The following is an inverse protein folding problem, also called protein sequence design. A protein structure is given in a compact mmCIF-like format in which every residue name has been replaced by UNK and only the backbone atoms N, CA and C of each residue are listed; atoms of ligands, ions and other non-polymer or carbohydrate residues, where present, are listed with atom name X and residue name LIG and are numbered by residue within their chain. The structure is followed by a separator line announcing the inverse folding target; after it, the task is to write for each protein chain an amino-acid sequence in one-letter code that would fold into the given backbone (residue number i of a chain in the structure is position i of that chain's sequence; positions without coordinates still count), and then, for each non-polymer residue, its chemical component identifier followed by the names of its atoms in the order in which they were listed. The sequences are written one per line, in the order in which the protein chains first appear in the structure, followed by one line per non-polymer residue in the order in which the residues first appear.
data_IF_037517404498
#
_entry.id   IF_037517404498
#
_cell.length_a   1.000
_cell.length_b   1.000
_cell.length_c   1.000
_cell.angle_alpha   90.00
_cell.angle_beta   90.00
_cell.angle_gamma   90.00
#
_symmetry.space_group_name_H-M   'P 1'
#
loop_
_entity.id
_entity.type
_entity.pdbx_description
1 polymer ?
#
# COMPACT_ATOMS: atom_id res chain seq x y z
N UNK A 1 5.71 16.44 32.70
CA UNK A 1 6.18 17.50 32.03
C UNK A 1 6.50 16.99 30.76
N UNK A 2 7.86 16.23 30.88
CA UNK A 2 7.85 16.14 29.23
C UNK A 2 7.38 15.40 28.47
N UNK A 3 5.77 14.72 28.82
CA UNK A 3 4.91 14.19 28.09
C UNK A 3 4.12 15.52 26.90
N UNK A 4 4.56 17.03 27.32
CA UNK A 4 4.58 18.08 25.82
C UNK A 4 5.73 18.58 25.73
N UNK A 5 5.77 19.18 23.97
CA UNK A 5 6.92 19.32 23.91
C UNK A 5 7.58 20.59 24.21
N UNK A 6 9.18 19.99 24.13
CA UNK A 6 9.93 20.58 25.45
C UNK A 6 9.87 22.15 24.90
N UNK A 7 9.71 22.76 23.82
CA UNK A 7 9.93 23.71 23.68
C UNK A 7 8.79 24.79 23.70
N UNK A 8 7.64 24.60 24.45
CA UNK A 8 6.89 24.93 24.98
C UNK A 8 7.19 25.44 26.52
N UNK A 9 6.75 26.54 26.70
CA UNK A 9 7.17 27.78 28.14
C UNK A 9 6.96 26.56 29.14
N UNK A 10 7.29 26.55 30.58
CA UNK A 10 7.18 25.73 31.51
C UNK A 10 5.83 25.87 32.37
N UNK A 11 5.40 27.67 32.21
CA UNK A 11 4.01 27.75 32.63
C UNK A 11 2.60 27.32 31.50
N UNK A 12 3.01 26.93 30.20
CA UNK A 12 2.43 26.56 29.30
C UNK A 12 1.92 25.06 29.67
N UNK A 13 3.50 24.34 29.82
CA UNK A 13 2.91 22.89 30.26
C UNK A 13 2.43 22.81 31.29
N UNK A 14 2.67 23.17 32.64
CA UNK A 14 1.99 23.60 33.94
C UNK A 14 0.77 23.62 33.33
N UNK A 15 0.12 24.64 33.43
CA UNK A 15 -0.95 25.19 32.76
C UNK A 15 -2.21 23.74 32.58
N UNK A 16 -1.35 23.11 31.27
CA UNK A 16 -1.91 21.96 30.35
C UNK A 16 -1.57 20.80 31.73
N UNK A 17 -1.24 20.24 32.61
CA UNK A 17 -1.12 19.41 33.53
C UNK A 17 -2.15 19.88 34.40
N UNK A 18 -2.23 21.23 34.78
CA UNK A 18 -3.11 21.81 35.73
C UNK A 18 -4.36 21.29 35.28
N UNK A 19 -4.85 21.51 33.93
CA UNK A 19 -5.81 21.02 33.68
C UNK A 19 -6.33 19.22 33.53
N UNK A 20 -5.40 19.00 33.84
CA UNK A 20 -6.20 17.21 33.87
C UNK A 20 -5.93 16.72 35.88
N UNK A 21 -7.10 16.01 35.80
CA UNK A 21 -7.47 15.48 37.39
C UNK A 21 -7.05 14.32 37.52
N UNK A 22 -6.32 14.31 38.54
CA UNK A 22 -5.62 13.39 39.49
C UNK A 22 -6.70 12.42 40.31
N UNK A 23 -7.05 12.98 40.68
CA UNK A 23 -8.25 12.71 42.38
C UNK A 23 -9.36 13.51 42.00
N UNK A 24 -10.99 12.47 42.44
CA UNK A 24 -11.84 14.37 42.32
C UNK A 24 -11.65 15.83 42.76
N UNK A 25 -10.35 15.68 44.26
CA UNK A 25 -10.14 16.53 44.99
C UNK A 25 -8.84 17.02 44.31
N UNK A 26 -8.10 17.02 43.29
CA UNK A 26 -6.68 17.26 42.97
C UNK A 26 -6.56 17.12 41.34
N UNK A 27 -6.08 18.09 40.90
CA UNK A 27 -5.42 18.12 39.99
C UNK A 27 -4.32 17.42 39.67
N UNK A 28 -3.15 17.27 38.76
CA UNK A 28 -2.41 15.97 38.20
C UNK A 28 -1.27 17.03 38.87
N UNK A 29 -1.64 18.46 38.44
CA UNK A 29 -0.32 19.58 38.94
C UNK A 29 -0.11 19.51 40.61
N UNK A 30 -1.10 19.71 40.93
CA UNK A 30 -1.20 19.50 42.47
C UNK A 30 -1.28 18.78 43.36
N UNK A 31 -1.52 17.48 42.75
CA UNK A 31 -1.17 16.00 42.78
C UNK A 31 0.33 15.85 43.44
N UNK A 32 0.77 16.26 41.88
CA UNK A 32 1.95 15.95 41.98
C UNK A 32 3.46 16.60 43.21
N UNK A 33 2.60 17.61 42.94
CA UNK A 33 3.47 18.59 44.19
C UNK A 33 3.38 18.78 45.55
N UNK A 34 1.93 17.95 45.71
CA UNK A 34 1.83 17.80 47.39
C UNK A 34 1.76 16.12 47.84
N UNK A 35 1.72 15.23 47.01
CA UNK A 35 1.66 13.73 46.92
C UNK A 35 2.99 13.29 47.07
N UNK A 36 3.75 12.84 47.90
CA UNK A 36 4.43 11.43 47.95
C UNK A 36 5.47 10.56 46.83
N UNK A 37 3.94 9.94 46.66
CA UNK A 37 3.80 8.82 46.07
C UNK A 37 2.74 9.21 44.82
N UNK A 38 2.97 8.10 43.79
CA UNK A 38 1.78 8.35 42.82
C UNK A 38 1.35 6.57 42.97
N UNK A 39 -0.70 6.97 43.17
CA UNK A 39 -1.13 5.96 43.35
C UNK A 39 -1.48 5.29 41.74
N UNK A 40 -2.19 4.05 41.26
CA UNK A 40 -2.42 3.79 40.65
C UNK A 40 -4.14 4.52 40.14
N UNK A 41 -4.81 4.93 41.07
CA UNK A 41 -5.85 5.31 40.73
C UNK A 41 -5.50 6.83 39.69
N UNK A 42 -4.52 7.31 41.11
CA UNK A 42 -4.45 9.22 39.94
C UNK A 42 -3.50 8.84 38.89
N UNK A 43 -2.78 8.04 38.50
CA UNK A 43 -1.92 7.80 37.22
C UNK A 43 -3.12 7.14 36.15
N UNK A 44 -4.02 6.82 36.05
CA UNK A 44 -5.01 6.38 35.25
C UNK A 44 -6.36 7.02 35.29
N UNK A 45 -6.72 8.17 35.76
CA UNK A 45 -7.44 8.95 35.73
C UNK A 45 -6.79 10.13 34.83
N UNK A 46 -5.70 10.51 35.02
CA UNK A 46 -4.61 11.41 34.04
C UNK A 46 -4.57 10.73 32.77
N UNK A 47 -4.17 9.39 32.67
CA UNK A 47 -4.02 8.52 31.69
C UNK A 47 -5.00 8.55 30.39
N UNK A 48 -6.59 8.49 31.36
CA UNK A 48 -7.66 8.42 30.56
C UNK A 48 -7.76 9.77 29.58
N UNK A 49 -7.21 10.75 30.28
CA UNK A 49 -7.46 11.77 29.50
C UNK A 49 -6.69 12.44 28.51
N UNK A 50 -5.11 12.04 28.89
CA UNK A 50 -3.96 11.93 27.85
C UNK A 50 -5.02 11.32 26.77
N UNK A 51 -5.18 10.16 26.83
CA UNK A 51 -6.27 9.53 25.79
C UNK A 51 -6.98 9.76 25.20
N UNK A 52 -7.69 11.14 25.77
CA UNK A 52 -8.84 11.68 25.46
C UNK A 52 -10.47 11.42 25.72
N UNK A 53 -10.51 10.49 26.67
CA UNK A 53 -11.95 10.16 27.54
C UNK A 53 -11.56 11.33 28.48
N UNK A 54 -13.28 11.84 28.39
CA UNK A 54 -13.27 12.85 28.96
C UNK A 54 -14.55 12.46 30.74
N UNK A 55 -13.65 13.42 31.48
CA UNK A 55 -14.90 12.75 33.11
C UNK A 55 -16.00 13.27 32.92
N UNK A 56 -16.30 12.37 33.42
CA UNK A 56 -18.35 12.29 33.52
C UNK A 56 -19.17 12.04 32.71
N UNK A 57 -18.29 12.42 31.69
CA UNK A 57 -18.58 11.21 30.16
C UNK A 57 -18.88 10.12 30.08
N UNK A 58 -17.36 9.88 29.93
CA UNK A 58 -16.84 8.32 29.61
C UNK A 58 -16.49 7.90 30.53
N UNK A 59 -15.87 8.31 31.66
CA UNK A 59 -15.21 7.74 33.04
C UNK A 59 -15.34 8.58 33.89
N UNK A 60 -15.21 8.00 35.58
CA UNK A 60 -15.62 8.30 36.60
C UNK A 60 -13.99 8.63 37.50
N UNK A 61 -14.08 9.64 38.01
CA UNK A 61 -12.10 9.48 38.73
C UNK A 61 -12.60 8.66 39.86
N UNK A 62 -13.14 7.83 40.65
CA UNK A 62 -13.52 7.32 42.00
C UNK A 62 -13.49 5.51 41.26
N UNK A 63 -13.14 5.77 40.02
CA UNK A 63 -12.97 3.75 39.54
C UNK A 63 -13.09 4.14 38.01
N UNK A 64 -12.10 4.64 37.39
CA UNK A 64 -11.42 4.80 35.75
C UNK A 64 -11.30 3.43 35.45
N UNK A 65 -10.97 2.20 36.53
CA UNK A 65 -10.81 0.87 36.27
C UNK A 65 -11.91 0.48 35.24
N UNK A 66 -13.54 0.43 35.55
CA UNK A 66 -14.31 0.07 35.64
C UNK A 66 -15.18 0.57 33.94
N UNK A 67 -14.94 1.69 33.57
CA UNK A 67 -14.47 2.19 31.87
C UNK A 67 -13.49 1.38 31.00
N UNK A 68 -12.47 1.48 31.98
CA UNK A 68 -10.95 0.96 30.95
C UNK A 68 -11.10 -0.91 30.82
N UNK A 69 -12.26 -1.14 31.83
CA UNK A 69 -12.40 -3.11 31.36
C UNK A 69 -13.84 -3.08 30.61
N UNK A 70 -14.39 -2.28 30.50
CA UNK A 70 -15.45 -2.38 29.43
C UNK A 70 -14.87 -2.05 28.56
N UNK A 71 -14.01 -1.56 27.74
CA UNK A 71 -13.47 -0.66 26.94
C UNK A 71 -11.92 -1.51 26.46
N UNK A 72 -12.59 -2.50 27.15
CA UNK A 72 -10.79 -3.53 27.12
C UNK A 72 -9.47 -3.00 27.00
N UNK A 73 -9.43 -1.59 27.45
CA UNK A 73 -8.33 -0.43 27.82
C UNK A 73 -6.95 -1.24 28.52
N UNK A 74 -5.85 -1.71 27.77
CA UNK A 74 -5.07 -2.09 28.89
C UNK A 74 -4.46 -1.47 30.68
N UNK A 75 -4.16 -2.14 31.36
CA UNK A 75 -4.09 -1.85 32.75
C UNK A 75 -2.46 -2.57 32.81
N UNK A 76 -1.49 -1.81 33.20
CA UNK A 76 -0.28 -2.23 34.09
C UNK A 76 -0.35 -3.02 35.23
N UNK A 77 0.49 -4.38 35.51
CA UNK A 77 0.08 -5.44 36.24
C UNK A 77 1.02 -4.79 37.33
N UNK A 78 0.48 -3.40 38.31
CA UNK A 78 1.35 -2.92 39.30
C UNK A 78 0.27 -2.34 40.65
N UNK A 79 1.10 -2.78 41.68
CA UNK A 79 0.26 -2.59 42.55
C UNK A 79 -0.19 -0.95 42.68
N UNK A 80 -0.92 -0.92 43.81
CA UNK A 80 -2.01 0.22 44.05
C UNK A 80 -0.84 1.72 44.21
N UNK A 81 0.26 1.82 44.71
CA UNK A 81 1.08 2.58 45.04
C UNK A 81 2.36 2.47 43.94
N UNK A 82 2.63 3.26 43.32
CA UNK A 82 4.01 2.99 41.70
C UNK A 82 5.00 3.30 42.73
N UNK A 83 6.29 2.52 42.66
CA UNK A 83 7.73 3.27 42.58
C UNK A 83 7.63 3.66 41.28
N UNK A 84 9.13 4.07 40.75
CA UNK A 84 9.87 4.45 39.79
C UNK A 84 9.72 3.80 38.38
N UNK A 85 9.96 2.06 38.58
CA UNK A 85 10.12 0.98 38.26
C UNK A 85 8.76 0.85 37.22
N UNK A 86 7.62 0.84 38.22
CA UNK A 86 6.40 0.21 38.27
C UNK A 86 5.62 1.61 37.25
N UNK A 87 5.89 2.67 37.67
CA UNK A 87 5.58 3.99 37.11
C UNK A 87 6.47 3.86 35.62
N UNK A 88 7.37 3.45 35.50
CA UNK A 88 7.66 3.48 33.70
C UNK A 88 7.23 2.08 33.15
N UNK A 89 7.09 1.54 33.86
CA UNK A 89 5.74 -0.03 33.27
C UNK A 89 4.33 0.64 32.62
N UNK A 90 4.01 1.99 33.93
CA UNK A 90 2.48 1.77 33.33
C UNK A 90 2.45 3.08 32.26
N UNK A 91 3.35 4.20 32.25
CA UNK A 91 3.41 5.39 30.97
C UNK A 91 4.34 3.97 29.56
N UNK A 92 4.78 3.14 29.73
CA UNK A 92 5.22 2.23 28.83
C UNK A 92 3.98 1.29 28.10
N UNK A 93 2.58 1.08 29.23
CA UNK A 93 2.06 0.63 28.34
C UNK A 93 1.39 1.54 27.98
N UNK A 94 0.95 2.68 28.87
CA UNK A 94 -0.10 4.17 28.35
C UNK A 94 0.30 4.35 26.82
N UNK A 95 1.46 4.73 26.69
CA UNK A 95 2.38 5.08 25.19
C UNK A 95 1.77 3.95 24.16
N UNK A 96 1.85 2.79 24.56
CA UNK A 96 1.39 1.46 23.72
C UNK A 96 -0.20 1.71 23.62
N UNK A 97 -0.95 2.11 24.48
CA UNK A 97 -2.84 2.23 24.60
C UNK A 97 -3.20 3.06 23.46
N UNK A 98 -4.28 2.59 22.83
CA UNK A 98 -5.22 3.35 21.60
C UNK A 98 -5.93 4.10 22.59
N UNK A 99 -6.18 5.64 22.25
CA UNK A 99 -6.67 7.21 22.45
C UNK A 99 -8.33 6.48 21.77
N UNK A 100 -9.13 7.51 22.26
CA UNK A 100 -10.52 7.48 22.10
C UNK A 100 -10.58 7.77 20.27
N UNK A 101 -9.72 8.37 19.63
CA UNK A 101 -8.88 7.87 18.14
C UNK A 101 -9.08 7.44 17.76
N UNK A 102 -8.19 6.32 18.10
CA UNK A 102 -7.68 5.00 17.55
C UNK A 102 -6.69 4.63 17.16
N UNK A 103 -5.96 5.73 16.97
CA UNK A 103 -4.40 5.80 17.54
C UNK A 103 -3.55 5.07 18.64
N UNK A 104 -2.59 4.68 18.92
CA UNK A 104 -1.69 4.99 20.27
C UNK A 104 -1.27 6.07 20.66
N UNK A 105 -1.38 6.13 22.11
CA UNK A 105 -1.06 7.54 22.45
C UNK A 105 0.32 7.73 22.02
N UNK A 106 1.41 7.46 22.10
CA UNK A 106 2.70 7.35 21.34
C UNK A 106 2.56 7.83 19.90
N UNK A 107 1.71 7.28 19.08
CA UNK A 107 1.39 8.26 17.52
C UNK A 107 0.34 9.22 17.29
N UNK A 108 0.17 9.17 18.52
CA UNK A 108 -1.05 10.89 18.41
C UNK A 108 0.09 11.50 19.20
N UNK A 109 0.95 11.83 20.15
CA UNK A 109 2.36 12.56 20.36
C UNK A 109 3.03 12.88 19.31
N UNK A 110 3.07 11.51 18.46
CA UNK A 110 3.74 12.06 16.91
C UNK A 110 3.48 13.08 16.21
N UNK A 111 2.02 13.23 16.03
CA UNK A 111 0.97 13.87 15.54
C UNK A 111 0.96 15.16 15.86
N UNK A 112 1.06 15.35 17.19
CA UNK A 112 1.67 16.68 17.76
C UNK A 112 2.92 17.35 17.31
N UNK A 113 3.67 16.58 17.05
CA UNK A 113 5.07 17.08 16.47
C UNK A 113 5.66 17.22 17.70
N UNK A 114 6.06 15.89 18.23
CA UNK A 114 7.03 15.41 19.32
C UNK A 114 8.05 14.95 18.96
N UNK A 115 8.53 14.28 17.47
CA UNK A 115 9.51 13.70 17.21
C UNK A 115 10.33 15.36 16.35
N UNK A 116 9.74 16.15 16.16
CA UNK A 116 9.83 17.67 15.00
C UNK A 116 11.55 17.96 16.02
N UNK A 117 11.36 17.92 17.39
CA UNK A 117 12.49 18.72 18.00
C UNK A 117 13.51 17.79 17.81
N UNK A 118 13.45 16.89 17.33
CA UNK A 118 14.89 16.31 16.84
C UNK A 118 15.28 15.94 15.79
N UNK A 119 14.42 16.62 14.78
CA UNK A 119 14.42 17.08 13.13
C UNK A 119 16.26 17.44 13.28
N UNK A 120 16.48 18.50 13.66
CA UNK A 120 18.00 19.43 13.53
C UNK A 120 19.12 18.23 14.26
N UNK A 121 18.25 17.21 15.00
CA UNK A 121 19.50 16.63 16.00
C UNK A 121 20.65 16.44 15.22
N UNK A 122 21.89 16.48 15.19
CA UNK A 122 23.33 16.13 14.98
C UNK A 122 23.52 14.80 15.36
N UNK A 123 22.94 13.49 15.87
CA UNK A 123 22.95 12.10 16.02
C UNK A 123 22.75 11.62 17.42
N UNK A 124 21.89 12.10 18.04
CA UNK A 124 21.71 11.93 19.76
C UNK A 124 20.48 10.52 19.33
N UNK A 125 19.85 11.15 18.16
CA UNK A 125 18.57 10.28 17.96
C UNK A 125 18.90 9.24 16.86
N UNK A 126 18.87 7.95 17.36
CA UNK A 126 19.32 6.70 16.27
C UNK A 126 18.08 6.71 15.38
N UNK A 127 18.41 6.79 13.90
CA UNK A 127 17.40 6.43 12.69
C UNK A 127 17.93 5.30 12.30
N UNK A 128 16.64 4.34 11.96
CA UNK A 128 15.14 4.42 12.81
C UNK A 128 15.20 4.46 14.12
N UNK A 129 14.07 5.01 14.67
CA UNK A 129 14.05 4.87 16.09
C UNK A 129 12.50 3.30 16.31
N UNK A 130 12.87 2.77 17.20
CA UNK A 130 12.13 1.32 17.20
C UNK A 130 11.67 1.58 18.70
N UNK A 131 10.25 1.73 18.88
CA UNK A 131 9.72 1.63 19.89
C UNK A 131 8.54 0.39 20.07
N UNK A 132 8.43 -0.49 20.99
CA UNK A 132 7.76 -1.68 21.10
C UNK A 132 6.92 -2.50 19.67
N UNK A 133 8.50 -2.52 19.49
CA UNK A 133 9.04 -3.68 18.00
C UNK A 133 8.38 -2.62 16.74
N UNK A 134 7.82 -1.65 17.07
CA UNK A 134 7.29 -0.54 15.82
C UNK A 134 8.49 0.73 15.49
N UNK A 135 8.66 0.75 14.02
CA UNK A 135 9.68 2.17 13.48
C UNK A 135 8.68 3.21 13.98
N UNK A 136 9.18 4.33 14.47
CA UNK A 136 8.82 5.43 14.57
C UNK A 136 8.52 6.97 13.85
N UNK A 137 7.77 8.08 14.09
CA UNK A 137 7.87 8.96 12.69
C UNK A 137 8.66 10.13 13.30
N UNK A 138 10.63 9.62 12.99
CA UNK A 138 11.36 10.21 13.12
C UNK A 138 12.23 11.15 12.09
N UNK A 139 11.27 10.42 10.69
CA UNK A 139 11.45 10.92 9.84
C UNK A 139 11.04 12.67 9.15
N UNK A 140 11.62 13.68 8.72
CA UNK A 140 11.44 14.92 8.63
C UNK A 140 10.79 14.78 7.01
N UNK A 141 9.17 14.61 7.26
CA UNK A 141 8.36 14.83 5.58
C UNK A 141 8.33 15.66 5.05
N UNK A 142 8.82 16.72 5.59
CA UNK A 142 8.33 18.29 4.88
C UNK A 142 9.75 17.95 3.72
N UNK A 143 11.11 17.40 3.76
CA UNK A 143 11.85 16.98 2.79
C UNK A 143 12.23 15.96 2.23
N UNK A 144 10.60 15.27 2.06
CA UNK A 144 10.63 13.99 1.26
C UNK A 144 11.04 14.27 -0.12
N UNK A 145 11.87 13.37 -0.99
CA UNK A 145 12.68 13.29 -2.22
C UNK A 145 11.35 12.69 -2.72
N UNK A 146 11.23 13.51 -4.08
CA UNK A 146 9.89 12.26 -4.90
C UNK A 146 10.45 12.95 -6.47
N UNK A 147 10.89 11.57 -7.23
CA UNK A 147 11.67 11.14 -7.97
C UNK A 147 11.11 10.21 -8.67
N UNK A 148 11.06 10.31 -10.11
CA UNK A 148 10.54 9.65 -11.17
C UNK A 148 11.70 8.63 -12.01
N UNK A 149 11.61 7.26 -12.12
CA UNK A 149 12.77 6.42 -13.22
C UNK A 149 11.80 5.61 -14.12
N UNK A 150 12.37 4.95 -14.73
CA UNK A 150 11.79 4.29 -15.68
C UNK A 150 12.72 2.82 -16.08
N UNK A 151 11.92 2.07 -15.39
CA UNK A 151 12.05 0.59 -15.02
C UNK A 151 11.77 -0.43 -16.51
N UNK A 152 13.23 -1.07 -16.89
CA UNK A 152 13.01 -1.82 -18.20
C UNK A 152 12.28 -3.23 -17.70
N UNK A 153 10.91 -3.34 -18.27
CA UNK A 153 10.50 -4.99 -17.93
C UNK A 153 11.00 -6.07 -19.12
N UNK A 154 11.14 -7.21 -19.04
CA UNK A 154 11.23 -8.16 -20.21
C UNK A 154 9.79 -8.60 -20.71
N UNK A 155 9.26 -7.07 -21.27
CA UNK A 155 8.03 -7.35 -22.33
C UNK A 155 8.43 -6.48 -24.07
N UNK A 156 7.40 -6.76 -24.59
CA UNK A 156 7.50 -6.19 -25.75
C UNK A 156 5.96 -6.37 -25.99
N UNK A 157 4.92 -5.56 -25.10
CA UNK A 157 3.05 -5.66 -25.18
C UNK A 157 2.81 -5.13 -26.34
N UNK A 158 3.87 -3.56 -26.65
CA UNK A 158 2.88 -2.93 -28.02
C UNK A 158 3.97 -3.06 -29.59
N UNK A 159 4.44 -4.17 -28.64
CA UNK A 159 5.17 -4.12 -30.40
C UNK A 159 6.30 -3.79 -31.33
N UNK A 160 6.87 -2.52 -30.77
CA UNK A 160 7.28 -1.69 -31.03
C UNK A 160 9.05 -2.33 -31.46
N UNK A 161 9.60 -3.57 -31.07
CA UNK A 161 10.65 -4.06 -31.04
C UNK A 161 11.73 -3.81 -30.40
N UNK A 162 10.99 -2.84 -28.73
CA UNK A 162 12.06 -2.88 -27.49
C UNK A 162 11.04 -3.40 -26.41
N UNK A 163 12.15 -3.12 -25.19
CA UNK A 163 11.26 -3.68 -23.75
C UNK A 163 10.52 -2.75 -23.31
N UNK A 164 9.38 -3.22 -22.62
CA UNK A 164 8.40 -2.39 -22.43
C UNK A 164 9.49 -1.66 -21.12
N UNK A 165 9.34 0.19 -21.06
CA UNK A 165 9.73 0.88 -19.74
C UNK A 165 8.61 1.46 -19.30
N UNK A 166 8.67 0.85 -17.68
CA UNK A 166 8.00 1.20 -16.81
C UNK A 166 8.08 2.24 -16.17
N UNK A 167 6.95 3.29 -15.52
CA UNK A 167 7.44 4.10 -14.93
C UNK A 167 7.00 4.47 -13.37
N UNK A 168 8.21 4.33 -12.91
CA UNK A 168 8.45 4.42 -11.12
C UNK A 168 8.10 5.65 -10.65
N UNK A 169 7.14 6.35 -10.15
CA UNK A 169 7.07 7.14 -8.91
C UNK A 169 7.49 6.82 -7.53
N UNK A 170 8.54 7.69 -6.68
CA UNK A 170 9.62 7.16 -5.82
C UNK A 170 9.08 8.48 -4.82
N UNK A 171 9.01 7.97 -3.49
CA UNK A 171 9.18 8.94 -2.30
C UNK A 171 9.93 8.19 -1.34
N UNK A 172 10.87 9.07 -1.13
CA UNK A 172 11.24 8.58 -0.12
C UNK A 172 12.17 9.66 0.89
N UNK A 173 12.68 8.92 2.05
CA UNK A 173 13.14 9.95 3.36
C UNK A 173 14.54 11.18 2.82
N UNK A 174 14.86 12.33 3.20
CA UNK A 174 16.49 12.49 2.89
C UNK A 174 16.86 12.15 3.58
N UNK A 175 16.94 11.24 4.43
CA UNK A 175 18.26 10.98 5.04
C UNK A 175 18.79 9.65 4.21
N UNK A 176 18.28 9.13 3.36
CA UNK A 176 18.77 8.55 2.03
C UNK A 176 20.06 9.08 1.64
N UNK A 177 20.00 10.47 0.96
CA UNK A 177 20.83 11.11 0.93
C UNK A 177 22.58 11.01 1.69
N UNK A 178 21.90 10.76 2.92
CA UNK A 178 23.03 10.79 4.05
C UNK A 178 23.55 8.88 4.04
N UNK A 179 23.23 8.48 3.23
CA UNK A 179 23.05 6.88 3.13
C UNK A 179 22.61 6.35 3.98
N UNK A 180 21.55 6.38 4.31
CA UNK A 180 20.44 5.52 4.86
C UNK A 180 19.82 4.90 3.92
N UNK A 181 20.36 3.48 3.92
CA UNK A 181 19.34 2.56 2.91
C UNK A 181 17.73 1.74 4.01
N UNK A 182 16.68 2.23 3.38
CA UNK A 182 15.55 2.02 3.53
C UNK A 182 14.59 1.03 2.89
N UNK A 183 14.13 -0.06 3.38
CA UNK A 183 12.99 -0.81 3.03
C UNK A 183 11.87 0.02 1.99
N UNK A 184 11.00 -1.08 1.33
CA UNK A 184 10.62 -0.26 0.11
C UNK A 184 8.68 -0.96 0.51
N UNK A 185 7.82 0.25 0.65
CA UNK A 185 6.52 -0.16 -0.10
C UNK A 185 6.34 0.28 -1.19
N UNK A 186 5.99 -0.74 -2.09
CA UNK A 186 5.53 -0.87 -3.57
C UNK A 186 4.05 -0.85 -3.45
N UNK A 187 3.00 -0.10 -4.29
CA UNK A 187 2.36 -0.41 -4.73
C UNK A 187 1.80 -0.08 -5.85
N UNK A 188 1.89 -1.41 -6.52
CA UNK A 188 1.27 -1.74 -8.06
C UNK A 188 0.17 -0.95 -8.23
N UNK A 189 -0.73 -0.34 -9.19
CA UNK A 189 -1.76 0.72 -9.22
C UNK A 189 -2.01 0.77 -10.89
N UNK A 190 -2.73 -0.05 -11.46
CA UNK A 190 -2.71 0.11 -13.13
C UNK A 190 -3.77 2.09 -12.65
N UNK A 191 -4.54 2.14 -11.77
CA UNK A 191 -5.40 3.64 -11.92
C UNK A 191 -4.55 4.54 -11.57
N UNK A 192 -3.35 4.78 -11.16
CA UNK A 192 -2.62 5.52 -10.19
C UNK A 192 -2.21 6.91 -11.07
N UNK A 193 -2.29 6.39 -12.37
CA UNK A 193 -1.79 7.70 -13.98
C UNK A 193 -2.94 8.15 -14.26
N UNK A 194 -4.17 7.53 -13.92
CA UNK A 194 -5.14 8.20 -14.58
C UNK A 194 -6.62 7.10 -14.56
N UNK A 195 -7.68 7.23 -15.08
CA UNK A 195 -8.63 6.01 -15.42
C UNK A 195 -9.57 6.73 -16.62
N UNK A 196 -9.74 6.03 -17.51
CA UNK A 196 -10.30 6.42 -18.97
C UNK A 196 -12.26 6.22 -17.75
N UNK A 197 -12.73 6.78 -17.29
CA UNK A 197 -14.33 6.31 -16.43
C UNK A 197 -15.28 6.21 -17.54
N UNK A 198 -15.30 7.35 -18.95
CA UNK A 198 -15.92 8.07 -19.45
C UNK A 198 -16.21 6.40 -20.72
N UNK A 199 -15.50 6.11 -21.17
CA UNK A 199 -15.12 5.58 -22.22
C UNK A 199 -14.54 3.71 -22.00
N UNK A 200 -14.52 3.55 -20.30
CA UNK A 200 -15.07 2.09 -20.28
C UNK A 200 -16.68 2.21 -19.82
N UNK A 201 -17.15 3.35 -19.40
CA UNK A 201 -18.78 3.28 -18.98
C UNK A 201 -19.83 3.31 -20.62
N UNK A 202 -19.04 3.86 -21.76
CA UNK A 202 -19.70 3.61 -23.05
C UNK A 202 -19.27 2.70 -23.83
N UNK A 203 -18.46 1.59 -23.16
CA UNK A 203 -18.41 0.31 -23.69
C UNK A 203 -18.75 -1.00 -22.96
N UNK A 204 -19.53 -0.39 -21.49
CA UNK A 204 -20.14 -1.50 -20.09
C UNK A 204 -21.29 -2.57 -21.01
N UNK A 205 -21.04 -3.41 -20.90
CA UNK A 205 -22.25 -4.59 -21.61
C UNK A 205 -23.22 -4.63 -21.87
N UNK A 206 -24.07 -4.35 -22.17
CA UNK A 206 -25.47 -4.82 -21.55
C UNK A 206 -25.94 -6.20 -21.67
N UNK A 207 -26.91 -5.93 -20.44
CA UNK A 207 -26.70 -7.52 -19.87
C UNK A 207 -28.55 -7.72 -19.61
N UNK A 208 -29.58 -6.92 -20.17
CA UNK A 208 -30.84 -7.29 -20.32
C UNK A 208 -30.76 -8.39 -21.63
N UNK A 209 -30.32 -9.58 -21.46
CA UNK A 209 -30.35 -10.56 -22.48
C UNK A 209 -30.84 -11.69 -22.78
N UNK A 210 -31.48 -12.58 -23.38
CA UNK A 210 -31.85 -13.68 -23.11
C UNK A 210 -30.32 -14.67 -22.48
N UNK A 211 -30.58 -15.82 -21.87
CA UNK A 211 -29.31 -16.33 -22.00
C UNK A 211 -28.88 -17.85 -23.20
N UNK A 212 -28.00 -17.46 -23.70
CA UNK A 212 -27.59 -18.85 -25.12
C UNK A 212 -27.76 -20.27 -24.37
N UNK A 213 -28.38 -21.30 -24.54
CA UNK A 213 -28.22 -22.30 -24.57
C UNK A 213 -27.29 -22.75 -24.97
N UNK A 214 -26.11 -23.57 -24.13
CA UNK A 214 -25.03 -24.43 -24.46
C UNK A 214 -25.06 -25.61 -25.20
N UNK A 215 -24.59 -25.84 -26.14
CA UNK A 215 -24.47 -27.07 -26.54
C UNK A 215 -23.23 -28.17 -25.50
N UNK A 216 -23.91 -29.27 -25.14
CA UNK A 216 -22.99 -30.05 -24.20
C UNK A 216 -21.51 -30.47 -25.34
N UNK A 217 -20.40 -30.66 -24.68
CA UNK A 217 -18.93 -30.70 -25.22
C UNK A 217 -17.95 -31.31 -24.41
N UNK A 218 -16.89 -32.07 -24.75
CA UNK A 218 -16.23 -32.86 -24.60
C UNK A 218 -15.22 -32.02 -23.97
N UNK A 219 -15.06 -31.15 -23.47
CA UNK A 219 -13.90 -29.89 -23.47
C UNK A 219 -12.82 -31.01 -21.90
N UNK A 220 -11.38 -31.09 -22.31
CA UNK A 220 -11.17 -31.22 -20.88
C UNK A 220 -10.22 -29.62 -20.61
N UNK A 221 -9.10 -30.00 -19.27
CA UNK A 221 -8.86 -28.99 -19.01
C UNK A 221 -7.37 -28.79 -19.92
N UNK A 222 -6.80 -29.77 -21.03
CA UNK A 222 -5.58 -29.97 -21.68
C UNK A 222 -5.96 -28.77 -22.70
N UNK A 223 -7.10 -29.02 -23.38
CA UNK A 223 -8.04 -28.08 -24.48
C UNK A 223 -7.81 -26.56 -24.22
N UNK A 224 -8.16 -26.08 -23.32
CA UNK A 224 -8.42 -25.07 -22.87
C UNK A 224 -6.93 -24.19 -21.70
N UNK A 225 -6.06 -25.20 -21.91
CA UNK A 225 -4.98 -25.00 -20.70
C UNK A 225 -4.23 -23.93 -21.90
N UNK A 226 -3.54 -22.54 -21.78
CA UNK A 226 -2.44 -22.14 -22.11
C UNK A 226 -1.48 -22.02 -21.23
N UNK A 227 -0.41 -21.91 -22.00
CA UNK A 227 0.93 -22.15 -21.93
C UNK A 227 1.37 -21.06 -22.04
N UNK A 228 1.80 -19.90 -21.40
CA UNK A 228 2.54 -18.59 -21.76
C UNK A 228 4.25 -18.84 -21.94
N UNK A 229 4.26 -18.06 -23.21
CA UNK A 229 5.98 -18.32 -23.86
C UNK A 229 6.07 -16.64 -23.89
N UNK A 230 7.20 -16.53 -23.21
CA UNK A 230 8.26 -15.22 -23.51
C UNK A 230 9.46 -15.29 -23.25
N UNK A 231 9.87 -16.49 -24.65
CA UNK A 231 10.55 -16.47 -25.23
C UNK A 231 11.29 -15.43 -26.33
N UNK A 232 10.25 -15.06 -26.92
CA UNK A 232 10.62 -13.92 -27.87
C UNK A 232 10.56 -12.54 -27.74
N UNK A 233 11.53 -12.24 -26.97
CA UNK A 233 12.04 -10.44 -26.28
C UNK A 233 12.93 -9.77 -27.32
N UNK A 234 12.84 -8.65 -27.56
CA UNK A 234 13.70 -7.82 -27.59
C UNK A 234 14.99 -7.55 -27.11
N UNK A 235 16.25 -7.41 -27.32
CA UNK A 235 17.64 -7.02 -26.23
C UNK A 235 17.19 -6.28 -25.53
N UNK A 236 17.80 -5.85 -24.30
CA UNK A 236 17.91 -4.84 -23.18
C UNK A 236 18.52 -3.75 -23.79
N UNK A 237 18.43 -2.66 -23.41
CA UNK A 237 18.99 -1.39 -24.16
C UNK A 237 20.69 -1.32 -23.70
N UNK A 238 20.91 -0.79 -24.10
CA UNK A 238 22.54 -0.56 -23.88
C UNK A 238 22.39 0.46 -22.88
N UNK A 239 22.99 0.23 -21.31
CA UNK A 239 23.37 1.29 -20.53
C UNK A 239 24.56 2.74 -20.98
N UNK A 240 24.08 3.95 -21.59
CA UNK A 240 25.37 4.64 -21.90
C UNK A 240 26.12 5.29 -20.97
N UNK A 241 25.32 5.77 -20.00
CA UNK A 241 25.75 6.44 -18.75
C UNK A 241 25.60 6.13 -17.27
N UNK A 242 25.81 6.53 -16.62
CA UNK A 242 24.97 6.20 -14.93
C UNK A 242 24.76 6.90 -14.11
N UNK A 243 23.54 7.11 -13.59
CA UNK A 243 23.19 8.54 -12.84
C UNK A 243 23.06 8.00 -11.29
N UNK A 244 23.52 8.50 -9.97
CA UNK A 244 22.82 8.38 -8.57
C UNK A 244 21.07 9.82 -8.22
N UNK A 245 20.89 10.56 -9.40
CA UNK A 245 20.22 11.79 -9.73
C UNK A 245 19.32 11.14 -10.72
N UNK A 246 17.32 11.17 -10.26
CA UNK A 246 16.71 11.10 -11.19
C UNK A 246 16.61 12.82 -11.51
N UNK A 247 15.73 12.52 -12.80
CA UNK A 247 15.72 14.11 -13.74
C UNK A 247 14.13 14.53 -13.68
N UNK A 248 13.79 13.78 -13.09
CA UNK A 248 11.95 14.20 -13.05
C UNK A 248 11.40 13.59 -12.01
N UNK A 249 10.48 14.65 -11.63
CA UNK A 249 9.49 14.57 -10.28
C UNK A 249 7.93 14.64 -10.23
N UNK A 250 7.34 14.29 -9.36
CA UNK A 250 6.33 14.69 -9.95
C UNK A 250 5.31 15.37 -8.26
N UNK A 251 3.65 14.81 -9.03
CA UNK A 251 2.80 15.49 -7.77
C UNK A 251 2.17 14.70 -7.36
N UNK A 252 2.14 13.63 -6.42
CA UNK A 252 0.76 12.82 -6.17
C UNK A 252 -0.27 13.01 -5.56
N UNK A 253 -1.62 12.78 -6.39
CA UNK A 253 -2.67 13.48 -6.52
C UNK A 253 -3.45 12.30 -5.42
N UNK A 254 -3.43 10.80 -5.68
CA UNK A 254 -3.62 10.00 -4.52
C UNK A 254 -2.70 9.63 -3.56
N UNK A 255 -2.98 9.13 -2.64
CA UNK A 255 -1.93 7.92 -1.75
C UNK A 255 -2.75 6.77 -1.35
N UNK A 256 -1.91 5.99 -0.96
CA UNK A 256 -2.63 5.23 0.04
C UNK A 256 -1.91 5.17 1.34
N UNK A 257 -2.98 5.36 2.33
CA UNK A 257 -2.92 6.46 3.95
C UNK A 257 -1.99 5.69 4.71
N UNK A 258 -1.36 4.67 4.51
CA UNK A 258 -1.03 3.37 5.01
C UNK A 258 0.04 3.72 4.35
N UNK A 259 0.54 3.75 3.29
CA UNK A 259 1.97 4.22 2.52
C UNK A 259 2.76 5.33 3.63
N UNK A 260 1.74 6.42 3.67
CA UNK A 260 2.03 7.84 3.91
C UNK A 260 2.43 7.16 5.28
N UNK A 261 1.69 6.85 6.64
CA UNK A 261 2.11 6.47 7.33
C UNK A 261 3.52 5.80 7.54
N UNK A 262 3.71 4.64 6.75
CA UNK A 262 5.21 4.31 6.65
C UNK A 262 6.63 5.06 6.31
N UNK A 263 5.85 5.90 5.23
CA UNK A 263 7.14 7.69 5.12
C UNK A 263 7.59 8.25 6.32
N UNK A 264 7.01 8.66 7.34
CA UNK A 264 6.85 8.90 7.99
C UNK A 264 7.82 8.54 8.89
N UNK A 265 7.90 7.24 8.79
CA UNK A 265 9.27 5.95 10.12
C UNK A 265 9.58 5.34 9.11
N UNK A 266 10.39 5.61 7.82
CA UNK A 266 11.91 5.58 7.33
C UNK A 266 11.52 4.80 6.37
N UNK A 267 10.11 4.26 5.87
CA UNK A 267 10.49 3.10 4.39
C UNK A 267 10.21 4.42 3.30
N UNK A 268 10.85 3.66 2.16
CA UNK A 268 10.19 4.64 1.12
C UNK A 268 9.21 3.72 0.37
N UNK A 269 8.37 4.58 -0.45
CA UNK A 269 7.22 4.48 -1.37
C UNK A 269 7.06 4.47 -2.73
N UNK A 270 7.09 3.29 -3.14
CA UNK A 270 6.92 3.53 -4.76
C UNK A 270 5.55 3.21 -5.16
N UNK A 271 5.37 3.50 -6.43
CA UNK A 271 4.14 3.70 -6.99
C UNK A 271 4.33 3.36 -8.32
N UNK A 272 3.73 2.42 -9.04
CA UNK A 272 4.09 1.77 -11.16
C UNK A 272 2.50 1.45 -10.62
N UNK A 273 2.21 2.24 -11.89
CA UNK A 273 0.73 1.22 -13.03
C UNK A 273 0.94 0.19 -14.03
N UNK A 274 2.29 0.14 -14.41
CA UNK A 274 2.46 -1.47 -14.92
C UNK A 274 2.97 -0.51 -16.43
N UNK A 275 2.91 -1.71 -17.48
CA UNK A 275 2.40 -1.76 -18.82
C UNK A 275 1.47 -0.96 -19.35
N UNK A 276 0.97 -0.45 -20.62
CA UNK A 276 0.07 0.20 -21.31
C UNK A 276 -0.53 1.19 -20.13
N UNK A 277 0.06 1.95 -19.14
CA UNK A 277 -0.26 3.03 -18.43
C UNK A 277 -0.04 4.49 -18.73
N UNK A 278 -0.23 5.55 -18.30
CA UNK A 278 0.45 6.70 -19.10
C UNK A 278 2.08 6.76 -18.27
N UNK A 279 2.64 7.62 -19.48
CA UNK A 279 4.24 7.87 -19.36
C UNK A 279 4.98 6.06 -19.64
N UNK A 280 4.20 4.77 -19.46
CA UNK A 280 4.89 3.80 -19.69
C UNK A 280 4.95 2.95 -21.24
N UNK A 281 5.69 2.09 -21.14
CA UNK A 281 5.46 1.47 -22.72
C UNK A 281 4.09 0.29 -22.52
N UNK A 282 3.59 -0.07 -23.72
CA UNK A 282 3.25 -1.40 -23.78
C UNK A 282 1.25 -1.01 -23.69
N UNK A 283 0.89 -2.28 -23.62
CA UNK A 283 -0.52 -1.96 -23.52
C UNK A 283 -1.16 -3.02 -21.92
N UNK A 284 -2.80 -2.61 -21.99
CA UNK A 284 -3.60 -3.44 -21.11
C UNK A 284 -3.65 -4.33 -21.40
N UNK A 285 -3.44 -5.84 -20.59
CA UNK A 285 -3.86 -7.07 -21.03
C UNK A 285 -4.72 -7.26 -20.12
N UNK A 286 -5.27 -7.15 -18.66
CA UNK A 286 -6.20 -7.45 -17.82
C UNK A 286 -5.94 -8.86 -17.15
N UNK A 287 -4.86 -8.58 -16.09
CA UNK A 287 -5.08 -9.42 -15.19
C UNK A 287 -3.82 -11.22 -16.26
N UNK A 288 -3.05 -10.75 -17.35
CA UNK A 288 -2.16 -11.85 -18.32
C UNK A 288 -0.92 -11.99 -17.09
N UNK A 289 0.00 -12.60 -17.25
CA UNK A 289 1.21 -12.78 -16.83
C UNK A 289 2.04 -11.52 -17.10
N UNK A 290 1.90 -10.67 -17.65
CA UNK A 290 2.06 -9.91 -18.67
C UNK A 290 2.68 -8.38 -17.63
N UNK A 291 1.21 -8.51 -16.76
CA UNK A 291 1.06 -7.96 -15.85
C UNK A 291 1.66 -7.79 -14.59
N UNK A 292 1.79 -9.02 -14.38
CA UNK A 292 2.41 -9.68 -13.46
C UNK A 292 4.14 -9.22 -13.16
N UNK A 293 4.63 -9.96 -14.54
CA UNK A 293 6.19 -9.33 -14.61
C UNK A 293 6.59 -8.13 -14.95
N UNK A 294 5.31 -6.96 -15.25
CA UNK A 294 5.38 -5.68 -15.04
C UNK A 294 5.63 -5.05 -13.67
N UNK A 295 5.03 -5.97 -12.69
CA UNK A 295 4.90 -5.46 -11.29
C UNK A 295 6.36 -6.43 -10.40
N UNK A 296 6.53 -7.27 -11.29
CA UNK A 296 8.42 -7.76 -10.45
C UNK A 296 9.31 -6.84 -10.98
N UNK A 297 8.79 -6.76 -12.31
CA UNK A 297 10.42 -6.11 -12.50
C UNK A 297 10.84 -4.68 -11.51
N UNK A 298 9.33 -3.76 -11.18
CA UNK A 298 9.96 -3.00 -10.22
C UNK A 298 10.51 -3.50 -9.07
N UNK A 299 10.10 -4.74 -8.38
CA UNK A 299 10.47 -5.28 -7.35
C UNK A 299 12.05 -5.69 -7.65
N UNK A 300 12.55 -6.22 -8.94
CA UNK A 300 13.74 -6.79 -9.07
C UNK A 300 14.54 -5.48 -9.40
N UNK A 301 14.40 -4.13 -9.94
CA UNK A 301 15.01 -2.96 -9.82
C UNK A 301 14.86 -2.40 -8.46
N UNK A 302 14.48 -2.60 -7.35
CA UNK A 302 14.09 -2.25 -6.14
C UNK A 302 15.10 -2.85 -5.32
N UNK A 303 15.54 -4.39 -5.70
CA UNK A 303 16.43 -5.56 -5.11
C UNK A 303 17.98 -5.30 -6.35
N UNK A 304 17.77 -4.64 -6.97
CA UNK A 304 19.28 -4.39 -7.49
C UNK A 304 19.09 -5.44 -8.92
N UNK A 305 18.50 -5.85 -9.17
CA UNK A 305 18.64 -7.09 -10.26
C UNK A 305 18.43 -6.85 -11.83
N UNK A 306 17.14 -5.19 -11.94
CA UNK A 306 16.83 -5.18 -12.65
C UNK A 306 17.29 -3.12 -13.51
N UNK A 307 17.98 -2.94 -14.32
CA UNK A 307 18.13 -1.98 -15.16
C UNK A 307 16.91 -0.88 -14.94
N UNK A 308 17.06 0.14 -14.53
CA UNK A 308 16.16 1.47 -14.77
C UNK A 308 16.99 2.47 -15.52
N UNK A 309 16.07 3.45 -16.21
CA UNK A 309 16.84 4.95 -16.90
C UNK A 309 16.11 6.08 -16.34
N UNK A 310 16.88 7.05 -16.00
CA UNK A 310 16.81 8.36 -15.50
C UNK A 310 15.31 9.09 -16.13
N UNK A 311 14.91 8.80 -17.94
CA UNK A 311 14.27 9.11 -18.81
C UNK A 311 13.92 8.02 -19.88
N UNK A 312 13.20 8.28 -20.50
CA UNK A 312 12.94 7.24 -21.81
C UNK A 312 14.09 6.99 -23.15
N UNK A 313 14.75 8.21 -22.85
CA UNK A 313 15.23 8.37 -24.17
C UNK A 313 17.02 8.45 -24.33
N UNK A 314 17.32 8.75 -23.23
CA UNK A 314 19.06 8.84 -22.99
C UNK A 314 19.88 7.79 -22.48
N UNK A 315 18.98 6.81 -22.41
CA UNK A 315 19.69 5.64 -21.67
C UNK A 315 20.84 5.33 -20.42
N UNK A 316 20.17 6.38 -20.28
CA UNK A 316 21.47 6.65 -18.70
C UNK A 316 20.85 5.61 -17.47
N UNK A 317 21.71 4.91 -17.14
CA UNK A 317 21.25 3.87 -16.11
C UNK A 317 21.23 4.53 -14.68
N UNK A 318 20.04 4.20 -14.11
CA UNK A 318 20.25 4.66 -12.40
C UNK A 318 19.60 3.27 -12.00
N UNK A 319 20.11 3.28 -10.89
CA UNK A 319 20.26 2.20 -9.69
C UNK A 319 18.93 2.48 -8.26
N UNK A 320 18.47 1.22 -7.79
CA UNK A 320 17.87 2.01 -6.64
C UNK A 320 18.15 1.79 -5.35
N UNK A 321 20.07 2.47 -5.56
CA UNK A 321 20.84 2.28 -4.59
C UNK A 321 20.61 3.22 -3.06
N UNK A 322 19.15 3.91 -2.80
CA UNK A 322 18.95 3.97 -1.49
C UNK A 322 18.11 3.07 -1.30
N UNK A 323 17.37 1.89 -2.02
CA UNK A 323 16.96 1.04 -1.13
C UNK A 323 17.86 -0.22 -0.77
N UNK A 324 17.27 -0.66 0.59
CA UNK A 324 18.13 -2.03 1.25
C UNK A 324 17.49 -3.71 0.65
N UNK A 325 16.83 -3.59 -0.43
CA UNK A 325 16.66 -4.21 -1.24
C UNK A 325 15.32 -5.30 -0.43
N UNK A 326 14.60 -4.80 0.47
CA UNK A 326 14.02 -5.81 0.93
C UNK A 326 12.35 -4.47 0.51
N UNK A 327 11.61 -5.07 -0.03
CA UNK A 327 10.18 -4.89 -1.15
C UNK A 327 9.10 -5.44 -0.09
N UNK A 328 8.01 -4.38 0.12
CA UNK A 328 6.80 -4.92 0.73
C UNK A 328 6.04 -4.48 -0.13
N UNK A 329 4.26 -5.43 0.20
CA UNK A 329 3.40 -4.46 -1.13
C UNK A 329 2.35 -4.30 -0.62
N UNK A 330 1.50 -3.24 -0.60
CA UNK A 330 0.13 -2.67 -0.29
C UNK A 330 -0.99 -2.59 -1.30
N UNK A 331 -2.19 -2.95 -0.48
CA UNK A 331 -3.08 -2.12 -1.51
C UNK A 331 -4.29 -2.59 -1.72
N UNK A 332 -5.81 -1.91 -2.10
CA UNK A 332 -6.96 -2.76 -2.14
C UNK A 332 -6.88 -2.86 -3.65
N UNK A 333 -7.96 -4.13 -3.88
CA UNK A 333 -8.44 -4.43 -5.13
C UNK A 333 -7.76 -5.14 -6.21
N UNK A 334 -7.46 -4.04 -7.44
CA UNK A 334 -6.32 -4.52 -8.46
C UNK A 334 -4.89 -4.47 -7.93
N UNK A 335 -4.72 -2.98 -6.67
CA UNK A 335 -3.33 -3.03 -6.19
C UNK A 335 -3.49 -4.60 -5.62
N UNK A 336 -4.31 -5.01 -4.70
CA UNK A 336 -4.00 -6.47 -3.93
C UNK A 336 -4.11 -7.53 -4.76
N UNK A 337 -4.65 -7.58 -5.76
CA UNK A 337 -4.66 -8.48 -6.97
C UNK A 337 -3.12 -8.96 -7.38
N UNK A 338 -2.37 -7.34 -7.88
CA UNK A 338 -0.83 -7.62 -8.07
C UNK A 338 -0.20 -7.76 -7.26
N UNK A 339 -0.28 -7.42 -5.79
CA UNK A 339 0.51 -8.00 -4.96
C UNK A 339 0.22 -9.55 -4.40
N UNK A 340 -0.94 -10.30 -4.90
CA UNK A 340 -0.95 -11.45 -4.82
C UNK A 340 -0.30 -12.25 -6.16
N UNK A 341 -0.32 -11.33 -7.41
CA UNK A 341 0.47 -11.94 -8.76
C UNK A 341 1.48 -12.02 -8.29
N UNK A 342 2.35 -10.97 -7.73
CA UNK A 342 3.97 -11.25 -7.34
C UNK A 342 3.66 -11.97 -6.59
N UNK A 343 3.29 -12.28 -5.59
CA UNK A 343 3.83 -13.50 -4.80
C UNK A 343 4.05 -14.26 -4.85
N UNK A 344 2.79 -14.83 -5.90
CA UNK A 344 3.11 -16.08 -6.46
C UNK A 344 4.18 -16.78 -7.15
N UNK A 345 5.02 -15.47 -7.72
CA UNK A 345 6.25 -15.92 -8.46
C UNK A 345 7.15 -16.46 -8.00
N UNK A 346 7.48 -15.82 -6.91
CA UNK A 346 8.46 -15.79 -5.61
C UNK A 346 9.69 -14.87 -6.06
N UNK A 347 9.32 -13.99 -7.03
CA UNK A 347 10.77 -12.74 -6.93
C UNK A 347 11.45 -12.73 -5.81
N UNK A 348 12.66 -12.61 -6.08
CA UNK A 348 13.75 -12.39 -4.93
C UNK A 348 13.42 -10.44 -4.53
N UNK A 349 14.12 -10.41 -3.19
CA UNK A 349 13.71 -8.97 -2.50
C UNK A 349 12.33 -9.15 -1.89
N UNK A 350 11.04 -9.44 -2.51
CA UNK A 350 9.88 -9.44 -2.13
C UNK A 350 9.73 -10.05 -1.03
N UNK A 351 9.06 -9.35 0.13
CA UNK A 351 9.56 -10.29 1.29
C UNK A 351 8.14 -10.18 2.18
N UNK A 352 6.94 -9.35 2.09
CA UNK A 352 6.29 -9.52 2.52
C UNK A 352 4.67 -8.78 1.71
N UNK A 353 3.11 -9.52 1.19
CA UNK A 353 2.45 -8.50 1.16
C UNK A 353 1.06 -8.53 2.37
N UNK A 354 0.34 -6.95 2.13
CA UNK A 354 -0.92 -6.81 3.01
C UNK A 354 -1.71 -6.58 1.91
N UNK A 355 -2.10 -7.96 1.22
CA UNK A 355 -2.75 -8.05 0.54
C UNK A 355 -4.66 -7.69 0.53
N UNK A 356 -4.84 -6.20 0.31
CA UNK A 356 -6.68 -6.04 0.56
C UNK A 356 -7.11 -6.35 -0.47
N UNK A 357 -8.30 -7.07 -0.39
CA UNK A 357 -9.55 -7.38 -1.45
C UNK A 357 -9.13 -7.87 -2.90
N UNK A 358 -7.95 -8.66 -2.42
CA UNK A 358 -7.43 -9.02 -3.70
C UNK A 358 -7.80 -10.20 -4.55
N UNK A 359 -7.63 -10.40 -5.94
CA UNK A 359 -8.59 -11.56 -6.95
C UNK A 359 -7.36 -12.34 -7.13
N UNK A 360 -7.31 -13.69 -6.97
CA UNK A 360 -6.38 -14.45 -7.02
C UNK A 360 -6.95 -15.73 -8.55
N UNK A 361 -8.30 -15.17 -8.87
CA UNK A 361 -8.43 -16.14 -10.49
C UNK A 361 -9.25 -14.83 -11.09
N UNK A 362 -8.97 -14.37 -12.00
CA UNK A 362 -10.05 -13.20 -12.77
C UNK A 362 -11.01 -13.97 -13.33
N UNK A 363 -11.19 -15.25 -13.62
CA UNK A 363 -12.31 -16.00 -13.64
C UNK A 363 -13.54 -15.68 -12.77
N UNK A 364 -12.70 -15.77 -11.95
CA UNK A 364 -13.71 -15.79 -10.57
C UNK A 364 -14.46 -14.21 -10.28
N UNK A 365 -13.70 -13.37 -10.50
CA UNK A 365 -14.19 -12.19 -10.37
C UNK A 365 -15.81 -11.65 -11.28
N UNK A 366 -15.50 -12.15 -12.38
CA UNK A 366 -16.24 -11.70 -13.68
C UNK A 366 -17.37 -13.31 -14.11
N UNK A 367 -17.15 -14.46 -13.65
CA UNK A 367 -17.60 -15.49 -14.04
C UNK A 367 -17.60 -16.32 -12.86
N UNK A 368 -18.67 -17.50 -12.46
CA UNK A 368 -19.08 -17.98 -11.78
C UNK A 368 -19.64 -19.28 -12.20
N UNK A 369 -18.79 -20.64 -12.17
CA UNK A 369 -19.50 -21.95 -12.62
C UNK A 369 -20.15 -22.01 -14.01
N UNK A 370 -19.63 -21.23 -15.10
CA UNK A 370 -19.75 -21.23 -16.15
C UNK A 370 -20.90 -20.17 -16.61
N UNK A 371 -21.06 -19.18 -15.50
CA UNK A 371 -22.06 -18.17 -15.84
C UNK A 371 -21.09 -16.84 -15.70
N UNK A 372 -22.03 -15.65 -16.82
CA UNK A 372 -21.47 -14.27 -16.20
C UNK A 372 -21.99 -13.86 -15.17
N UNK A 373 -20.83 -13.40 -14.13
CA UNK A 373 -21.58 -13.31 -12.96
C UNK A 373 -20.76 -12.20 -12.57
N UNK A 374 -21.47 -10.70 -12.52
CA UNK A 374 -20.85 -9.17 -12.31
C UNK A 374 -20.15 -8.95 -10.70
N UNK A 375 -19.62 -8.58 -10.80
CA UNK A 375 -19.15 -8.19 -9.56
C UNK A 375 -20.06 -6.68 -8.91
N UNK A 376 -20.34 -7.07 -7.65
CA UNK A 376 -21.44 -6.25 -7.05
C UNK A 376 -21.05 -5.10 -7.05
N UNK A 377 -22.20 -3.95 -7.89
CA UNK A 377 -22.26 -2.58 -8.14
C UNK A 377 -21.93 -2.41 -9.48
N UNK A 378 -21.44 -3.37 -10.66
CA UNK A 378 -20.75 -3.07 -11.74
C UNK A 378 -21.45 -4.17 -12.75
N UNK A 379 -22.61 -4.27 -12.98
CA UNK A 379 -23.57 -4.82 -13.89
C UNK A 379 -23.03 -4.52 -15.43
N UNK A 380 -22.46 -5.50 -16.28
CA UNK A 380 -21.90 -5.15 -17.58
C UNK A 380 -20.69 -5.03 -17.63
N UNK A 381 -19.53 -4.52 -16.60
CA UNK A 381 -18.47 -4.95 -16.27
C UNK A 381 -17.93 -6.29 -16.89
N UNK A 382 -16.46 -5.92 -17.50
CA UNK A 382 -15.80 -7.60 -17.96
C UNK A 382 -14.28 -7.28 -17.97
N UNK A 383 -13.62 -7.91 -18.21
CA UNK A 383 -11.73 -7.83 -18.80
C UNK A 383 -11.22 -6.61 -19.40
N UNK A 384 -12.22 -6.80 -20.58
CA UNK A 384 -12.45 -5.17 -21.57
C UNK A 384 -12.75 -4.08 -21.57
N UNK A 385 -13.66 -3.81 -20.47
CA UNK A 385 -13.87 -2.56 -19.93
C UNK A 385 -12.99 -2.31 -18.62
N UNK A 386 -12.30 -3.25 -17.82
CA UNK A 386 -10.58 -3.18 -17.11
C UNK A 386 -9.96 -2.25 -17.58
N UNK A 387 -9.73 -3.25 -19.20
CA UNK A 387 -8.63 -3.18 -19.74
C UNK A 387 -8.62 -1.27 -20.43
N UNK A 388 -9.96 -0.92 -21.06
CA UNK A 388 -9.54 0.36 -21.24
C UNK A 388 -9.89 1.34 -20.22
N UNK A 389 -10.75 0.75 -18.99
CA UNK A 389 -10.47 1.99 -17.76
C UNK A 389 -9.08 2.09 -16.97
N UNK A 390 -8.35 1.09 -17.46
CA UNK A 390 -6.99 1.01 -17.00
C UNK A 390 -5.89 1.55 -18.26
N UNK A 391 -6.21 1.73 -19.34
CA UNK A 391 -5.19 1.96 -19.85
C UNK A 391 -4.88 3.12 -20.15
N UNK A 392 -4.41 4.55 -19.33
CA UNK A 392 -4.67 5.60 -18.95
C UNK A 392 -3.20 6.27 -20.33
N UNK A 393 -2.26 4.98 -20.98
CA UNK A 393 -1.77 5.55 -22.09
C UNK A 393 -2.54 6.59 -23.12
N UNK A 394 -3.20 6.35 -23.17
CA UNK A 394 -4.53 7.03 -24.35
C UNK A 394 -4.30 8.42 -23.64
N UNK A 395 -3.97 8.70 -22.58
CA UNK A 395 -4.55 10.15 -22.11
C UNK A 395 -3.43 11.55 -22.92
N UNK A 396 -2.41 10.59 -22.80
CA UNK A 396 -1.38 11.48 -23.44
C UNK A 396 -1.09 11.16 -25.44
N UNK A 397 -2.20 12.19 -25.66
CA UNK A 397 -2.37 12.45 -26.97
C UNK A 397 -1.04 12.07 -28.35
N UNK A 398 -0.40 12.71 -28.10
CA UNK A 398 0.38 12.40 -29.15
C UNK A 398 1.25 10.69 -29.33
N UNK A 399 1.55 10.09 -27.71
CA UNK A 399 1.78 8.40 -27.47
C UNK A 399 0.77 7.93 -27.96
N UNK A 400 -0.32 8.02 -27.82
CA UNK A 400 -1.88 7.32 -27.98
C UNK A 400 -1.69 7.32 -29.62
N UNK A 401 -1.85 8.75 -30.25
CA UNK A 401 -2.21 8.14 -31.65
C UNK A 401 -0.64 7.33 -32.56
N UNK A 402 0.18 6.90 -31.64
CA UNK A 402 1.24 6.26 -32.11
C UNK A 402 0.74 4.26 -32.26
N UNK A 403 -0.05 4.06 -30.60
CA UNK A 403 -0.07 2.75 -30.64
C UNK A 403 -1.57 1.91 -30.29
N UNK A 404 -2.66 3.65 -31.00
CA UNK A 404 -4.35 3.32 -30.96
C UNK A 404 -4.60 1.97 -31.81
N UNK A 405 -3.85 1.77 -33.18
CA UNK A 405 -4.34 0.56 -33.26
C UNK A 405 -3.48 -0.66 -32.98
N UNK A 406 -2.53 -0.78 -31.85
CA UNK A 406 -1.91 -1.66 -31.49
C UNK A 406 -3.08 -1.90 -30.05
N UNK A 407 -3.79 -0.96 -29.18
CA UNK A 407 -4.81 -0.91 -28.41
C UNK A 407 -5.85 -1.32 -29.06
N UNK A 408 -6.55 -0.62 -29.83
CA UNK A 408 -7.73 -1.43 -30.54
C UNK A 408 -7.96 -3.08 -31.06
N UNK A 409 -6.80 -2.75 -31.60
CA UNK A 409 -6.79 -4.68 -31.44
C UNK A 409 -6.48 -5.44 -30.49
N UNK A 410 -5.67 -4.83 -29.03
CA UNK A 410 -5.47 -5.88 -28.09
C UNK A 410 -6.98 -6.02 -27.62
N UNK A 411 -7.53 -4.50 -27.39
CA UNK A 411 -9.43 -4.62 -26.62
C UNK A 411 -9.98 -5.87 -27.39
N UNK A 412 -10.19 -5.62 -29.01
CA UNK A 412 -10.91 -6.48 -29.54
C UNK A 412 -10.35 -8.09 -28.85
N UNK A 413 -9.11 -8.43 -28.56
CA UNK A 413 -8.54 -9.79 -28.31
C UNK A 413 -9.19 -10.10 -26.96
N UNK A 414 -9.72 -8.80 -26.02
CA UNK A 414 -10.00 -8.91 -24.58
C UNK A 414 -11.56 -9.14 -24.80
N UNK A 415 -12.29 -8.25 -25.54
CA UNK A 415 -13.68 -8.44 -25.86
C UNK A 415 -14.06 -9.91 -25.96
N UNK A 416 -13.20 -10.56 -27.60
CA UNK A 416 -14.20 -11.64 -28.29
C UNK A 416 -13.50 -12.51 -26.94
N UNK A 417 -12.19 -13.02 -26.56
CA UNK A 417 -11.78 -14.09 -25.45
C UNK A 417 -12.47 -14.80 -24.11
N UNK A 418 -12.94 -13.08 -23.35
CA UNK A 418 -13.75 -13.36 -22.17
C UNK A 418 -15.12 -14.28 -22.60
N UNK A 419 -15.34 -14.05 -23.72
CA UNK A 419 -16.66 -15.06 -24.44
C UNK A 419 -17.59 -15.17 -23.49
N UNK A 420 -18.80 -13.86 -23.10
CA UNK A 420 -19.52 -13.36 -22.74
C UNK A 420 -21.07 -14.43 -23.22
N UNK A 421 -21.15 -14.67 -24.27
CA UNK A 421 -22.06 -15.65 -25.09
C UNK A 421 -22.10 -16.99 -24.16
N UNK A 422 -21.13 -17.88 -23.67
CA UNK A 422 -21.16 -19.07 -23.16
C UNK A 422 -20.89 -18.84 -21.38
N UNK A 423 -19.75 -17.97 -21.06
CA UNK A 423 -19.80 -17.32 -19.50
C UNK A 423 -18.42 -18.92 -19.18
N UNK A 424 -18.33 -19.71 -20.37
CA UNK A 424 -17.26 -20.70 -19.47
C UNK A 424 -16.13 -20.47 -19.76
N UNK A 425 -15.27 -21.71 -18.89
CA UNK A 425 -13.69 -21.33 -18.65
C UNK A 425 -13.04 -21.91 -20.08
N UNK A 426 -12.26 -21.01 -20.75
CA UNK A 426 -11.35 -21.17 -21.92
C UNK A 426 -10.06 -20.34 -21.58
N UNK A 427 -9.29 -20.98 -23.08
CA UNK A 427 -7.87 -20.39 -22.74
C UNK A 427 -7.53 -19.06 -22.43
N UNK A 428 -8.31 -18.05 -22.92
CA UNK A 428 -8.11 -16.88 -22.13
C UNK A 428 -8.33 -16.55 -20.67
N UNK A 429 -9.61 -17.39 -19.72
CA UNK A 429 -9.66 -17.32 -18.48
C UNK A 429 -8.62 -18.04 -17.84
N UNK A 430 -7.53 -19.10 -18.63
CA UNK A 430 -6.54 -20.07 -18.10
C UNK A 430 -5.52 -18.85 -18.21
N UNK A 431 -5.00 -17.94 -19.14
CA UNK A 431 -4.05 -17.20 -19.27
C UNK A 431 -4.33 -15.93 -17.65
N UNK A 432 -5.44 -16.06 -17.06
CA UNK A 432 -5.45 -14.95 -15.78
C UNK A 432 -5.96 -15.60 -14.61
N UNK A 433 -5.68 -16.94 -14.41
CA UNK A 433 -5.49 -17.89 -13.20
C UNK A 433 -4.17 -17.87 -12.46
N UNK A 434 -3.89 -17.27 -11.48
CA UNK A 434 -2.78 -16.73 -10.81
C UNK A 434 -2.56 -18.00 -9.70
N UNK A 435 -3.30 -18.89 -9.76
CA UNK A 435 -3.11 -19.93 -8.86
C UNK A 435 -2.41 -21.26 -9.75
N UNK A 436 -2.47 -21.17 -10.98
CA UNK A 436 -1.66 -21.76 -12.05
C UNK A 436 -0.35 -22.43 -11.24
N UNK A 437 0.57 -21.10 -10.85
CA UNK A 437 1.92 -21.60 -11.08
C UNK A 437 2.34 -20.67 -9.38
N UNK A 438 2.03 -21.66 -8.18
CA UNK A 438 2.15 -21.03 -6.99
C UNK A 438 3.48 -21.27 -6.48
N UNK A 439 4.50 -20.29 -6.74
CA UNK A 439 6.31 -20.56 -5.71
C UNK A 439 6.34 -19.48 -4.44
N UNK A 440 5.28 -19.38 -3.72
CA UNK A 440 5.47 -18.19 -2.50
C UNK A 440 6.57 -18.13 -1.67
N UNK A 441 7.28 -17.28 -1.42
CA UNK A 441 8.82 -16.96 -0.35
C UNK A 441 8.06 -15.83 0.28
N UNK A 442 6.70 -14.62 -0.07
CA UNK A 442 7.03 -13.89 1.07
C UNK A 442 5.87 -13.99 1.85
N UNK A 443 5.88 -13.50 2.99
CA UNK A 443 4.57 -13.48 4.21
C UNK A 443 3.46 -12.53 3.26
N UNK A 444 2.12 -13.18 3.65
CA UNK A 444 1.27 -12.29 3.44
C UNK A 444 0.34 -12.45 4.18
N UNK A 445 0.26 -11.70 4.81
CA UNK A 445 -1.17 -10.75 5.30
C UNK A 445 -2.51 -10.37 4.59
N UNK A 446 -3.77 -11.74 4.66
CA UNK A 446 -5.07 -11.10 3.96
C UNK A 446 -5.94 -10.36 4.76
N UNK A 447 -6.87 -9.58 3.65
CA UNK A 447 -7.33 -8.45 4.51
C UNK A 447 -8.50 -8.80 3.23
N UNK A 448 -9.49 -8.81 3.87
CA UNK A 448 -11.03 -9.05 3.10
C UNK A 448 -12.30 -9.19 3.89
N UNK A 449 -13.17 -7.86 3.08
CA UNK A 449 -14.60 -7.68 4.00
C UNK A 449 -15.71 -8.90 3.07
N UNK A 450 -15.83 -9.98 4.76
CA UNK A 450 -17.52 -10.71 4.30
C UNK A 450 -18.52 -10.29 4.01
N UNK A 451 -18.53 -8.94 3.82
CA UNK A 451 -19.51 -8.47 2.74
C UNK A 451 -19.34 -7.80 1.57
N UNK A 452 -17.69 -8.31 1.26
CA UNK A 452 -17.32 -7.50 -0.59
C UNK A 452 -18.33 -8.80 -0.99
N UNK A 453 -18.79 -7.81 -1.97
CA UNK A 453 -19.66 -8.49 -2.91
C UNK A 453 -18.81 -8.16 -4.44
N UNK A 454 -17.85 -7.19 -4.38
CA UNK A 454 -17.42 -6.86 -5.73
C UNK A 454 -16.14 -7.56 -5.96
N UNK A 455 -15.21 -7.45 -4.85
CA UNK A 455 -14.04 -8.98 -5.10
C UNK A 455 -14.61 -9.86 -4.21
N UNK A 456 -15.46 -11.12 -4.26
CA UNK A 456 -15.95 -11.83 -3.84
C UNK A 456 -14.98 -12.70 -2.90
N UNK A 457 -15.38 -13.04 -1.89
CA UNK A 457 -14.86 -13.89 -0.38
C UNK A 457 -14.09 -15.09 -1.30
N UNK A 458 -14.73 -15.58 -2.06
CA UNK A 458 -14.04 -16.96 -2.86
C UNK A 458 -12.50 -16.72 -3.20
N UNK A 459 -12.14 -15.52 -3.17
CA UNK A 459 -10.54 -14.97 -3.87
C UNK A 459 -9.53 -15.52 -2.70
N UNK A 460 -10.06 -15.56 -1.47
CA UNK A 460 -9.54 -15.82 -0.42
C UNK A 460 -8.92 -16.75 0.40
#
# INVERSE_FOLDING_TARGET
MKFFIEKQGLATRTQKVSNLMATPELNAYAYTTTQDAVSKLAFYNVGLQLLGFEVGLDFDLHDPFKSMTEWKLPVADVPNTLNRDQLIDAWYKLLNTRTKFGQTLIDYLAGQGYYHQFFDDKGTLKRPLIFNGKSQAVFDTSKLIREVVYVEAPLDTDHDGKRDLLKAEIIRPADTEGGLKVPVVFTASPYDQGTNDKQADDMTHDVNKPLTRKEPNNLSYQDVKFDYDHSNLPAPRPVQATSEVAEETFVKTWTYTLNDYFLARGFAVVYSSGIGTKDSDGVRTTGTPDETISATAIIEWLHGDRTAFTNRTDQVGIKAWWSNGNVGMTGRSYLGTLATAAALTGVDGFKTAIVEAGISNYYNYYRENGLVVAPGGFQGEDADVLGEITFSREQSAADYLKIKDTWLAQLKKLTSGQDRQSGSYNKFWDNRNLLKNVNIKADMMLVHGLNDWNVKLSHV
#
